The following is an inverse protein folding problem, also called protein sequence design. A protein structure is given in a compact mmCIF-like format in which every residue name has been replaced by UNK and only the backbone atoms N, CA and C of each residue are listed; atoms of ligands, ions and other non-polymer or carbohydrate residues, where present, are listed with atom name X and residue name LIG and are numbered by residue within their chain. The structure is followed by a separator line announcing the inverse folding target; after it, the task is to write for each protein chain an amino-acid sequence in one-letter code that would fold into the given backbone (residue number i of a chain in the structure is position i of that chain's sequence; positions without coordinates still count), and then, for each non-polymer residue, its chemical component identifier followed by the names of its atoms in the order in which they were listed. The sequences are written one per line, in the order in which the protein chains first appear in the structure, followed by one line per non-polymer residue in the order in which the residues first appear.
data_IF_039617340065
#
_entry.id   IF_039617340065
#
_cell.length_a   1.000
_cell.length_b   1.000
_cell.length_c   1.000
_cell.angle_alpha   90.00
_cell.angle_beta   90.00
_cell.angle_gamma   90.00
#
_symmetry.space_group_name_H-M   'P 1'
#
loop_
_entity.id
_entity.type
_entity.pdbx_description
1 polymer ?
#
# COMPACT_ATOMS: atom_id res chain seq x y z
N UNK A 1 10.05 59.84 9.55
CA UNK A 1 9.89 58.11 9.50
C UNK A 1 9.28 57.59 10.69
N UNK A 2 7.74 57.09 10.60
CA UNK A 2 6.95 57.08 11.83
C UNK A 2 7.85 56.02 12.92
N UNK A 3 7.92 55.21 13.45
CA UNK A 3 8.66 54.66 14.55
C UNK A 3 7.76 53.25 14.92
N UNK A 4 6.15 53.32 14.77
CA UNK A 4 5.74 52.66 14.43
C UNK A 4 5.76 51.71 13.23
N UNK A 5 6.31 52.60 12.08
CA UNK A 5 5.96 51.42 10.91
C UNK A 5 8.06 51.15 11.00
N UNK A 6 8.67 51.56 11.76
CA UNK A 6 10.12 51.25 12.11
C UNK A 6 10.16 49.86 12.76
N UNK A 7 9.58 49.94 13.70
CA UNK A 7 8.99 48.54 14.66
C UNK A 7 8.47 47.33 13.91
N UNK A 8 7.48 47.99 13.07
CA UNK A 8 6.65 46.94 12.31
C UNK A 8 7.70 45.98 10.90
N UNK A 9 8.27 47.33 10.67
CA UNK A 9 9.27 46.40 9.79
C UNK A 9 10.69 45.53 10.24
N UNK A 10 10.97 45.95 11.62
CA UNK A 10 12.12 45.55 12.42
C UNK A 10 11.34 43.93 12.96
N UNK A 11 10.45 44.02 13.57
CA UNK A 11 9.34 42.85 13.93
C UNK A 11 9.28 41.71 12.91
N UNK A 12 8.55 42.23 11.71
CA UNK A 12 8.66 41.43 10.35
C UNK A 12 10.03 41.10 9.71
N UNK A 13 11.08 41.59 10.16
CA UNK A 13 12.33 41.39 9.39
C UNK A 13 12.55 39.90 10.19
N UNK A 14 12.52 40.45 11.60
CA UNK A 14 13.36 39.39 12.91
C UNK A 14 12.10 38.40 12.76
N UNK A 15 10.65 38.42 12.43
CA UNK A 15 10.21 37.01 12.34
C UNK A 15 10.40 36.48 11.29
N UNK A 16 10.58 36.99 10.10
CA UNK A 16 11.14 36.43 8.87
C UNK A 16 12.55 35.94 8.68
N UNK A 17 13.47 36.65 9.71
CA UNK A 17 14.66 35.97 10.06
C UNK A 17 15.03 34.55 11.08
N UNK A 18 14.11 34.78 11.99
CA UNK A 18 13.15 33.35 12.75
C UNK A 18 13.03 32.42 11.55
N UNK A 19 11.40 32.65 10.74
CA UNK A 19 11.32 31.72 10.29
C UNK A 19 11.77 31.03 8.90
N UNK A 20 13.16 31.95 8.85
CA UNK A 20 14.02 31.13 7.50
C UNK A 20 15.19 30.32 8.34
N UNK A 21 14.96 30.67 9.23
CA UNK A 21 16.12 29.32 10.19
C UNK A 21 15.53 27.97 10.89
N UNK A 22 14.35 28.31 10.47
CA UNK A 22 13.78 26.55 10.65
C UNK A 22 13.52 25.66 9.36
N UNK A 23 14.42 24.68 9.00
CA UNK A 23 15.12 24.22 8.14
C UNK A 23 13.31 23.15 8.11
N UNK A 24 13.09 23.58 6.90
CA UNK A 24 11.73 22.67 6.26
C UNK A 24 11.83 20.94 6.34
N UNK A 25 10.61 20.65 6.69
CA UNK A 25 10.53 19.25 7.17
C UNK A 25 9.59 18.60 6.42
N UNK A 26 9.82 17.45 5.81
CA UNK A 26 9.37 16.60 4.89
C UNK A 26 9.08 15.24 6.12
N UNK A 27 7.90 14.20 5.35
CA UNK A 27 7.88 13.06 6.03
C UNK A 27 7.17 12.40 4.63
N UNK A 28 8.03 11.27 4.56
CA UNK A 28 8.30 10.46 3.76
C UNK A 28 7.84 8.77 3.60
N UNK A 29 6.43 8.28 3.05
CA UNK A 29 6.22 6.43 3.01
C UNK A 29 7.29 6.50 2.12
N UNK A 30 8.26 5.48 2.95
CA UNK A 30 9.97 5.11 2.98
C UNK A 30 9.91 2.85 2.82
N UNK A 31 9.96 2.93 1.71
CA UNK A 31 10.19 1.35 1.28
C UNK A 31 11.03 0.81 1.12
N UNK A 32 12.54 2.00 0.88
CA UNK A 32 13.98 1.23 0.94
C UNK A 32 13.65 1.06 -0.57
N UNK A 33 13.03 1.14 -1.29
CA UNK A 33 13.22 1.26 -2.77
C UNK A 33 14.26 2.25 -3.97
N UNK A 34 14.06 2.19 -5.01
CA UNK A 34 15.18 3.04 -5.46
C UNK A 34 13.86 3.95 -5.24
N UNK A 35 13.02 4.57 -5.88
CA UNK A 35 12.16 5.60 -6.02
C UNK A 35 11.94 6.31 -4.79
N UNK A 36 11.91 5.21 -3.26
CA UNK A 36 11.66 6.36 -2.57
C UNK A 36 12.88 7.08 -2.06
N UNK A 37 14.50 5.48 -2.22
CA UNK A 37 15.51 6.45 -1.95
C UNK A 37 16.33 7.91 -3.04
N UNK A 38 15.30 8.00 -4.24
CA UNK A 38 15.23 8.99 -4.89
C UNK A 38 14.64 10.11 -4.37
N UNK A 39 13.82 10.22 -3.96
CA UNK A 39 12.84 10.94 -2.75
C UNK A 39 13.38 11.76 -1.89
N UNK A 40 14.33 10.34 -1.02
CA UNK A 40 14.84 11.07 0.24
C UNK A 40 15.94 12.29 -0.53
N UNK A 41 16.80 12.17 -1.37
CA UNK A 41 17.89 13.06 -1.78
C UNK A 41 16.71 13.41 -2.62
N UNK A 42 16.27 13.74 -3.57
CA UNK A 42 15.18 14.59 -3.94
C UNK A 42 15.01 16.35 -2.79
N UNK A 43 14.27 15.80 -1.88
CA UNK A 43 13.93 16.47 -0.53
C UNK A 43 15.07 17.17 0.03
N UNK A 44 16.26 16.38 0.45
CA UNK A 44 17.33 17.11 0.69
C UNK A 44 18.01 18.40 0.09
N UNK A 45 17.78 17.58 -1.11
CA UNK A 45 19.04 18.28 -2.42
C UNK A 45 18.80 19.50 -2.45
N UNK A 46 17.43 19.55 -3.52
CA UNK A 46 16.17 20.32 -4.91
C UNK A 46 15.26 21.16 -3.51
N UNK A 47 15.11 20.58 -2.35
CA UNK A 47 14.17 21.80 -1.62
C UNK A 47 14.97 21.53 -0.07
N UNK A 48 15.97 21.59 -0.07
CA UNK A 48 16.72 21.80 1.24
C UNK A 48 15.97 21.61 2.70
N UNK A 49 15.15 20.30 2.38
CA UNK A 49 14.96 19.55 3.67
C UNK A 49 14.94 18.52 4.10
N UNK A 50 14.63 18.82 5.62
CA UNK A 50 15.07 17.50 6.65
C UNK A 50 14.06 16.76 6.37
N UNK A 51 14.24 15.41 6.39
CA UNK A 51 13.83 14.06 5.92
C UNK A 51 13.53 12.95 7.22
N UNK A 52 11.99 12.52 7.72
CA UNK A 52 11.61 11.78 8.26
C UNK A 52 11.08 10.72 7.34
N UNK A 53 11.48 9.46 7.99
CA UNK A 53 11.11 8.89 6.87
C UNK A 53 10.04 7.29 7.46
N UNK A 54 9.00 6.91 7.18
CA UNK A 54 8.13 5.98 7.73
C UNK A 54 8.07 4.48 6.89
N UNK A 55 8.34 3.30 7.77
CA UNK A 55 8.00 1.89 6.73
C UNK A 55 6.79 1.07 7.99
N UNK A 56 5.82 1.32 7.15
CA UNK A 56 4.74 0.68 7.65
C UNK A 56 4.70 -1.14 7.62
N UNK A 57 4.37 -1.68 8.50
CA UNK A 57 4.59 -3.15 8.20
C UNK A 57 2.96 -3.64 8.12
N UNK A 58 2.58 -4.17 7.27
CA UNK A 58 1.35 -4.61 6.31
C UNK A 58 1.67 -6.15 6.53
N UNK A 59 2.48 -6.77 6.46
CA UNK A 59 2.73 -8.33 6.74
C UNK A 59 3.31 -8.72 5.10
N UNK A 60 4.22 -7.40 4.74
CA UNK A 60 5.03 -7.35 3.34
C UNK A 60 6.25 -8.54 3.34
N UNK A 61 6.71 -8.80 4.86
CA UNK A 61 7.83 -9.72 4.92
C UNK A 61 8.76 -9.08 4.50
N UNK A 62 9.25 -7.51 4.71
CA UNK A 62 10.46 -7.25 4.65
C UNK A 62 11.62 -7.15 5.91
N UNK A 63 12.76 -6.77 5.49
CA UNK A 63 14.07 -6.42 6.54
C UNK A 63 13.90 -5.01 6.82
N UNK A 64 13.22 -4.68 7.63
CA UNK A 64 12.83 -3.23 8.58
C UNK A 64 14.28 -3.00 9.33
N UNK A 65 15.51 -3.78 9.42
CA UNK A 65 16.25 -3.43 10.48
C UNK A 65 17.34 -3.46 9.08
N UNK A 66 17.07 -3.61 7.74
CA UNK A 66 17.66 -3.30 6.63
C UNK A 66 17.32 -1.65 5.78
N UNK A 67 16.31 -1.91 6.26
CA UNK A 67 15.20 -0.38 5.28
C UNK A 67 16.17 0.86 6.64
N UNK A 68 16.04 0.39 7.58
CA UNK A 68 16.05 1.59 8.93
C UNK A 68 17.69 1.82 8.65
N UNK A 69 18.73 1.10 8.42
CA UNK A 69 20.21 1.40 7.69
C UNK A 69 20.16 1.72 6.76
N UNK A 70 19.79 1.58 5.89
CA UNK A 70 19.49 2.31 4.94
C UNK A 70 19.24 4.06 4.62
N UNK A 71 17.80 4.10 5.57
CA UNK A 71 17.24 5.82 5.89
C UNK A 71 18.35 6.12 6.56
N UNK A 72 19.21 5.77 7.47
CA UNK A 72 20.32 6.16 7.94
C UNK A 72 21.59 6.59 7.33
N UNK A 73 21.82 5.83 6.25
CA UNK A 73 23.24 5.92 5.39
C UNK A 73 22.77 7.26 4.22
N UNK A 74 21.48 7.53 3.97
CA UNK A 74 20.42 8.51 2.99
C UNK A 74 20.99 9.98 4.01
N UNK A 75 21.35 9.95 5.43
CA UNK A 75 21.18 11.21 6.00
C UNK A 75 19.94 11.25 6.37
N UNK A 76 18.80 10.56 6.58
CA UNK A 76 17.51 10.73 7.20
C UNK A 76 17.61 11.00 8.63
N UNK A 77 16.80 12.03 9.12
CA UNK A 77 16.82 12.75 10.63
C UNK A 77 16.19 11.59 11.40
N UNK A 78 15.28 11.02 10.94
CA UNK A 78 14.25 9.98 11.68
C UNK A 78 13.83 9.35 11.11
N UNK A 79 13.78 7.89 11.18
CA UNK A 79 13.14 6.79 10.70
C UNK A 79 12.15 5.97 11.50
N UNK A 80 10.78 5.71 11.39
CA UNK A 80 9.87 5.07 12.16
C UNK A 80 9.64 3.31 11.21
N UNK A 81 9.41 2.78 12.20
CA UNK A 81 8.98 1.40 11.90
C UNK A 81 7.39 1.23 12.35
N UNK A 82 6.42 1.26 11.91
CA UNK A 82 5.43 0.63 12.54
C UNK A 82 4.54 -0.48 12.42
N UNK A 83 4.56 -1.43 13.18
CA UNK A 83 3.97 -2.88 13.08
C UNK A 83 2.19 -2.27 13.10
N UNK A 84 1.57 -2.01 11.94
CA UNK A 84 0.08 -2.17 11.43
C UNK A 84 -0.58 -3.54 11.16
N UNK A 85 0.34 -4.78 11.00
CA UNK A 85 -0.62 -6.08 10.70
C UNK A 85 -2.01 -6.55 11.28
N UNK A 86 -1.71 -6.07 12.65
CA UNK A 86 -3.28 -6.26 13.84
C UNK A 86 -4.43 -5.00 13.08
N UNK A 87 -4.18 -4.14 13.28
CA UNK A 87 -5.01 -3.01 12.19
C UNK A 87 -5.55 -3.09 10.90
N UNK A 88 -4.29 -3.26 10.06
CA UNK A 88 -4.47 -4.16 8.40
C UNK A 88 -5.82 -5.18 8.37
N UNK A 89 -5.50 -6.08 9.52
CA UNK A 89 -6.11 -7.47 9.41
C UNK A 89 -7.90 -6.85 9.70
N UNK A 90 -7.98 -6.22 11.12
CA UNK A 90 -9.31 -5.91 11.72
C UNK A 90 -10.27 -4.40 11.13
N UNK A 91 -9.35 -3.79 10.65
CA UNK A 91 -9.96 -2.60 10.14
C UNK A 91 -10.26 -2.17 8.56
N UNK A 92 -9.45 -3.10 7.69
CA UNK A 92 -9.56 -3.23 6.49
C UNK A 92 -9.72 -4.29 5.95
N UNK A 93 -9.01 -5.15 6.45
CA UNK A 93 -8.97 -6.75 5.65
C UNK A 93 -10.56 -7.53 5.86
N UNK A 94 -11.44 -7.54 7.09
CA UNK A 94 -12.42 -8.14 8.02
C UNK A 94 -13.37 -7.01 7.12
N UNK A 95 -13.83 -6.04 7.25
CA UNK A 95 -14.65 -5.40 6.33
C UNK A 95 -14.56 -5.28 4.89
N UNK A 96 -13.26 -5.60 4.13
CA UNK A 96 -13.63 -6.15 2.85
C UNK A 96 -14.14 -7.65 2.98
N UNK A 97 -13.61 -8.79 3.47
CA UNK A 97 -14.46 -9.94 3.83
C UNK A 97 -16.24 -9.86 3.83
N UNK A 98 -16.35 -8.87 4.72
CA UNK A 98 -17.60 -8.49 5.18
C UNK A 98 -18.84 -7.87 3.84
N UNK A 99 -17.65 -7.19 2.99
CA UNK A 99 -17.86 -6.73 1.96
C UNK A 99 -17.93 -7.81 0.40
N UNK A 100 -17.71 -8.67 0.32
CA UNK A 100 -17.38 -9.70 -0.84
C UNK A 100 -16.26 -8.81 -1.39
N UNK A 101 -15.77 -8.18 -1.23
CA UNK A 101 -14.95 -7.19 -2.08
C UNK A 101 -13.78 -7.86 -3.31
N UNK A 102 -14.89 -7.28 -4.01
CA UNK A 102 -13.53 -8.05 -5.56
C UNK A 102 -14.02 -6.87 -6.53
N UNK A 103 -12.54 -6.01 -6.95
CA UNK A 103 -13.25 -5.17 -7.74
C UNK A 103 -12.92 -6.00 -9.37
N UNK A 104 -14.12 -5.44 -10.04
CA UNK A 104 -14.31 -6.47 -11.02
C UNK A 104 -14.34 -7.59 -11.38
N UNK A 105 -14.89 -7.80 -10.13
CA UNK A 105 -14.77 -9.43 -9.92
C UNK A 105 -14.03 -10.21 -9.58
N UNK A 106 -12.81 -9.82 -9.79
CA UNK A 106 -11.74 -10.55 -9.42
C UNK A 106 -10.45 -10.35 -8.56
N UNK A 107 -10.37 -8.73 -8.71
CA UNK A 107 -9.06 -8.24 -7.40
C UNK A 107 -9.43 -7.77 -5.79
N UNK A 108 -8.87 -8.47 -5.13
CA UNK A 108 -9.47 -8.70 -3.95
C UNK A 108 -8.98 -7.41 -2.95
N UNK A 109 -8.72 -6.17 -3.41
CA UNK A 109 -8.29 -4.75 -3.16
C UNK A 109 -6.64 -4.69 -2.07
N UNK A 110 -6.07 -5.81 -2.04
CA UNK A 110 -4.88 -5.86 -1.21
C UNK A 110 -4.03 -5.22 -1.24
N UNK A 111 -3.53 -4.35 -2.22
CA UNK A 111 -3.04 -2.65 -1.81
C UNK A 111 -3.60 -1.38 -1.71
N UNK A 112 -5.06 -1.43 -2.41
CA UNK A 112 -5.85 -0.82 -2.34
C UNK A 112 -6.67 -0.38 -0.73
N UNK A 113 -6.50 -1.47 -0.15
CA UNK A 113 -6.69 -1.67 1.68
C UNK A 113 -5.74 -1.32 2.37
N UNK A 114 -4.27 -1.72 1.79
CA UNK A 114 -3.04 -0.80 2.60
C UNK A 114 -2.67 0.17 2.52
N UNK A 115 -2.93 0.96 1.56
CA UNK A 115 -2.29 2.57 1.11
C UNK A 115 -3.14 3.31 1.69
N UNK A 116 -4.14 3.51 2.14
CA UNK A 116 -4.88 4.36 3.06
C UNK A 116 -4.43 4.30 4.70
N UNK A 117 -4.33 2.57 5.02
CA UNK A 117 -3.83 2.66 6.58
C UNK A 117 -2.24 3.51 6.64
N UNK A 118 -1.25 2.56 5.67
CA UNK A 118 -0.24 3.51 5.23
C UNK A 118 -0.38 5.00 5.28
N UNK A 119 -0.93 6.02 4.41
CA UNK A 119 -0.56 7.27 4.59
C UNK A 119 -1.47 7.50 5.85
N UNK A 120 -2.31 6.68 6.56
CA UNK A 120 -2.98 7.22 8.07
C UNK A 120 -1.60 7.60 8.76
N UNK A 121 -0.75 6.26 8.85
CA UNK A 121 0.11 6.15 9.94
C UNK A 121 1.09 7.99 9.78
N UNK A 122 1.18 7.84 8.07
CA UNK A 122 2.19 8.79 7.61
C UNK A 122 1.84 10.53 8.44
N UNK A 123 0.47 10.75 8.34
CA UNK A 123 -0.19 11.75 8.81
C UNK A 123 -0.01 11.47 10.36
N UNK A 124 -0.19 10.33 11.10
CA UNK A 124 0.19 10.61 12.66
C UNK A 124 1.47 10.66 13.19
N UNK A 125 2.35 10.60 12.16
CA UNK A 125 3.67 10.51 12.66
C UNK A 125 4.17 12.08 11.63
N UNK A 126 3.36 12.61 10.66
CA UNK A 126 3.44 13.86 10.48
C UNK A 126 3.41 15.03 11.93
N UNK A 127 2.27 14.87 12.33
CA UNK A 127 1.77 15.31 13.31
C UNK A 127 2.57 15.93 14.41
N UNK A 128 2.90 14.14 15.03
CA UNK A 128 3.77 13.81 16.41
C UNK A 128 4.93 14.69 15.56
N UNK A 129 5.81 15.01 14.03
CA UNK A 129 6.85 15.30 14.42
C UNK A 129 6.66 16.99 13.41
N UNK A 130 5.95 17.80 13.52
CA UNK A 130 5.55 18.56 13.24
C UNK A 130 5.71 19.03 11.63
N UNK A 131 5.43 18.11 10.38
CA UNK A 131 6.58 18.57 9.35
C UNK A 131 5.69 19.64 8.87
N UNK A 132 6.51 20.15 7.73
CA UNK A 132 5.57 21.26 7.11
C UNK A 132 5.23 20.54 5.42
N UNK A 133 5.74 19.51 5.37
CA UNK A 133 5.32 18.39 4.12
C UNK A 133 5.47 16.87 4.55
N UNK A 134 4.01 16.54 3.02
CA UNK A 134 4.29 15.39 3.02
C UNK A 134 4.55 14.52 1.80
N UNK A 135 4.94 13.57 1.71
CA UNK A 135 6.31 12.75 0.38
C UNK A 135 5.48 11.76 0.22
N UNK A 136 5.77 11.23 -1.13
CA UNK A 136 5.40 9.61 -1.51
C UNK A 136 6.66 9.68 -2.83
N UNK A 137 6.59 7.96 -3.16
CA UNK A 137 7.06 8.08 -4.54
C UNK A 137 6.78 7.31 -5.57
N UNK A 138 5.25 7.60 -5.36
CA UNK A 138 4.94 6.69 -6.16
C UNK A 138 4.39 7.23 -8.16
N UNK A 139 4.67 6.60 -8.63
CA UNK A 139 4.65 7.38 -10.25
C UNK A 139 3.31 7.39 -11.12
N UNK A 140 3.32 8.17 -11.70
CA UNK A 140 2.09 8.63 -12.05
C UNK A 140 1.18 7.67 -13.10
N UNK A 141 1.75 6.61 -12.92
CA UNK A 141 1.37 5.24 -13.56
C UNK A 141 0.11 4.61 -12.93
N UNK A 142 0.58 4.32 -12.02
CA UNK A 142 -0.22 3.44 -10.68
C UNK A 142 -1.34 4.09 -10.21
N UNK A 143 -2.00 3.34 -9.37
CA UNK A 143 -3.35 3.58 -8.63
C UNK A 143 -2.74 4.16 -6.96
N UNK A 144 -1.87 3.63 -6.71
CA UNK A 144 -1.44 4.08 -5.12
C UNK A 144 -1.05 5.78 -5.10
N UNK A 145 -0.16 6.15 -5.84
CA UNK A 145 -1.00 8.24 -5.97
C UNK A 145 -1.72 8.54 -6.05
N UNK A 146 -2.85 8.06 -6.30
CA UNK A 146 -4.59 8.72 -5.80
C UNK A 146 -5.00 8.23 -4.49
N UNK A 147 -4.61 7.18 -4.05
CA UNK A 147 -5.27 6.67 -2.75
C UNK A 147 -3.85 7.17 -2.01
N UNK A 148 -2.60 7.60 -1.90
CA UNK A 148 -1.69 8.35 -1.39
C UNK A 148 -2.62 9.73 -1.12
N UNK A 149 -2.70 10.29 -2.04
CA UNK A 149 -2.96 11.81 -1.78
C UNK A 149 -4.27 12.03 -1.79
N UNK A 150 -5.82 11.41 -1.88
CA UNK A 150 -6.87 11.26 -1.50
C UNK A 150 -6.94 11.02 0.28
N UNK A 151 -6.13 10.27 0.82
CA UNK A 151 -5.79 10.03 2.27
C UNK A 151 -5.15 11.13 3.03
N UNK A 152 -3.87 11.27 2.06
CA UNK A 152 -3.07 12.65 2.95
C UNK A 152 -4.01 14.08 3.04
N UNK A 153 -5.03 14.19 1.68
CA UNK A 153 -5.65 15.65 2.03
C UNK A 153 -6.78 15.48 2.64
N UNK A 154 -7.48 14.71 2.99
CA UNK A 154 -8.35 14.02 3.60
C UNK A 154 -7.83 14.52 5.17
N UNK A 155 -6.62 13.64 5.48
CA UNK A 155 -6.61 14.28 6.88
C UNK A 155 -5.86 15.34 7.09
N UNK A 156 -4.83 16.09 6.40
CA UNK A 156 -4.15 17.18 6.17
C UNK A 156 -4.44 18.40 4.99
N UNK A 157 -4.14 19.75 5.08
CA UNK A 157 -4.07 20.53 4.61
C UNK A 157 -1.98 20.80 4.42
N UNK A 158 -1.33 20.16 4.70
CA UNK A 158 0.30 19.93 4.39
C UNK A 158 0.25 20.01 2.33
N UNK A 159 0.87 20.45 2.09
CA UNK A 159 1.37 19.81 0.97
C UNK A 159 1.98 18.52 0.60
N UNK A 160 1.29 17.89 -0.74
CA UNK A 160 2.02 17.12 -1.02
C UNK A 160 3.01 16.76 -2.03
N UNK A 161 4.33 16.38 -1.59
CA UNK A 161 5.64 16.21 -2.72
C UNK A 161 5.88 14.81 -3.62
N UNK A 162 5.35 14.66 -4.64
CA UNK A 162 5.39 13.18 -5.52
C UNK A 162 6.80 13.26 -6.31
N UNK A 163 8.08 14.16 -6.33
CA UNK A 163 8.91 13.94 -7.65
C UNK A 163 8.78 13.13 -8.72
N UNK A 164 8.61 11.63 -8.44
CA UNK A 164 8.99 11.03 -9.06
C UNK A 164 7.53 10.97 -10.13
N UNK A 165 6.35 11.02 -9.74
CA UNK A 165 5.41 11.53 -10.25
C UNK A 165 5.59 12.92 -11.04
N UNK A 166 5.71 13.94 -10.61
CA UNK A 166 5.75 15.69 -10.84
C UNK A 166 7.06 15.63 -11.42
N UNK A 167 7.80 15.45 -11.90
CA UNK A 167 8.53 15.04 -12.88
C UNK A 167 8.79 13.80 -13.83
N UNK A 168 7.53 12.81 -13.94
CA UNK A 168 7.78 11.73 -14.45
C UNK A 168 8.81 11.13 -14.47
N UNK A 169 9.53 10.95 -13.73
CA UNK A 169 11.15 9.82 -13.95
C UNK A 169 10.39 8.86 -14.10
N UNK A 170 11.12 8.36 -14.88
CA UNK A 170 11.57 6.80 -15.56
C UNK A 170 12.55 6.02 -15.24
N UNK A 171 12.64 4.99 -14.90
CA UNK A 171 13.79 4.30 -13.99
C UNK A 171 14.99 4.40 -14.59
N UNK A 172 15.36 5.06 -15.67
CA UNK A 172 16.31 5.16 -16.32
C UNK A 172 17.17 6.92 -15.61
N UNK A 173 16.26 7.69 -15.80
CA UNK A 173 16.37 8.67 -15.22
C UNK A 173 16.93 8.62 -13.54
N UNK A 174 15.62 7.89 -13.08
CA UNK A 174 16.15 7.49 -11.15
C UNK A 174 17.93 6.67 -11.04
N UNK A 175 17.63 5.75 -11.95
CA UNK A 175 19.21 5.08 -11.38
C UNK A 175 20.27 6.04 -12.02
N UNK A 176 19.84 6.59 -13.30
CA UNK A 176 21.27 8.09 -13.49
C UNK A 176 21.28 8.58 -12.07
N UNK A 177 20.39 9.51 -11.65
CA UNK A 177 20.00 10.31 -10.45
C UNK A 177 21.11 9.71 -9.15
N UNK A 178 20.64 8.17 -9.23
CA UNK A 178 20.91 7.37 -8.01
C UNK A 178 22.52 6.86 -7.81
N UNK A 179 22.81 7.36 -9.45
CA UNK A 179 24.51 7.29 -9.02
C UNK A 179 25.40 8.52 -9.11
N UNK A 180 24.41 9.20 -9.39
CA UNK A 180 25.21 11.30 -8.67
C UNK A 180 24.75 11.12 -7.88
N UNK A 181 24.12 10.81 -6.53
CA UNK A 181 23.75 10.81 -5.30
C UNK A 181 24.55 9.58 -4.50
N UNK A 182 25.06 8.62 -4.82
CA UNK A 182 25.66 7.58 -4.24
C UNK A 182 24.88 6.46 -3.65
N UNK A 183 23.36 6.99 -3.83
CA UNK A 183 22.53 5.59 -3.25
C UNK A 183 22.80 4.44 -4.08
N UNK A 184 23.20 3.12 -3.09
CA UNK A 184 23.36 2.05 -3.42
C UNK A 184 22.26 1.34 -3.73
N UNK A 185 21.86 0.66 -4.77
CA UNK A 185 21.12 0.15 -5.58
C UNK A 185 20.81 -1.20 -5.57
N UNK A 186 20.38 -2.11 -4.38
CA UNK A 186 20.57 -3.43 -4.44
C UNK A 186 19.64 -4.10 -5.59
N UNK A 187 20.08 -4.52 -6.18
CA UNK A 187 19.36 -5.40 -7.45
C UNK A 187 18.75 -4.51 -8.35
N UNK A 188 19.34 -4.28 -9.59
CA UNK A 188 19.37 -3.26 -10.70
C UNK A 188 17.71 -4.04 -11.91
N UNK A 189 18.31 -5.68 -11.61
CA UNK A 189 17.97 -6.33 -12.54
C UNK A 189 16.13 -7.15 -11.62
N UNK A 190 15.23 -6.66 -11.34
CA UNK A 190 14.06 -7.61 -11.29
C UNK A 190 13.65 -7.77 -12.30
N UNK A 191 13.21 -8.90 -12.74
CA UNK A 191 11.93 -9.82 -13.26
C UNK A 191 10.94 -9.20 -13.48
N UNK A 192 10.06 -8.92 -12.19
CA UNK A 192 8.94 -8.21 -11.90
C UNK A 192 8.86 -7.19 -10.78
N UNK A 193 8.35 -6.42 -10.95
CA UNK A 193 7.75 -5.98 -10.12
C UNK A 193 6.70 -6.46 -9.13
N UNK A 194 7.24 -6.51 -7.21
CA UNK A 194 6.30 -7.10 -6.71
C UNK A 194 5.65 -5.43 -5.80
N UNK A 195 4.47 -6.19 -5.49
CA UNK A 195 3.80 -5.75 -4.18
C UNK A 195 3.31 -6.66 -3.05
N UNK A 196 3.53 -6.56 -2.03
CA UNK A 196 2.83 -7.94 -1.22
C UNK A 196 2.20 -7.58 0.36
N UNK A 197 1.84 -8.18 0.46
CA UNK A 197 1.17 -7.65 2.10
C UNK A 197 0.68 -8.97 2.29
N UNK A 198 -0.47 -8.85 3.86
CA UNK A 198 -1.10 -10.62 4.18
C UNK A 198 -2.03 -10.91 3.12
N UNK A 199 -2.60 -10.16 2.72
CA UNK A 199 -4.17 -9.84 1.67
C UNK A 199 -3.75 -10.46 0.85
N UNK A 200 -2.28 -10.29 -0.12
CA UNK A 200 -2.21 -10.69 -1.28
C UNK A 200 -1.04 -10.28 -1.79
N UNK A 201 -0.17 -10.65 -3.13
CA UNK A 201 0.48 -10.26 -4.03
C UNK A 201 0.46 -9.99 -5.32
N UNK A 202 0.37 -8.90 -5.47
CA UNK A 202 0.40 -8.22 -7.27
C UNK A 202 2.03 -8.30 -7.72
N UNK A 203 1.88 -8.71 -9.28
CA UNK A 203 2.73 -9.09 -9.63
C UNK A 203 2.71 -8.76 -11.48
N UNK A 204 3.31 -7.76 -11.55
CA UNK A 204 3.45 -6.69 -12.77
C UNK A 204 4.86 -6.61 -13.25
N UNK A 205 4.41 -6.05 -14.66
CA UNK A 205 5.96 -5.61 -15.46
C UNK A 205 6.58 -6.41 -16.18
N UNK A 206 7.53 -6.48 -16.56
CA UNK A 206 8.47 -7.39 -17.41
C UNK A 206 7.72 -8.15 -19.32
N UNK A 207 8.09 -9.69 -19.14
CA UNK A 207 6.80 -10.19 -20.02
C UNK A 207 5.72 -10.28 -19.82
N UNK A 208 5.17 -10.04 -18.30
CA UNK A 208 3.63 -9.98 -17.76
C UNK A 208 2.73 -8.53 -18.40
N UNK A 209 3.79 -7.64 -19.17
CA UNK A 209 2.88 -6.74 -20.48
C UNK A 209 2.68 -6.99 -21.61
N UNK A 210 2.94 -8.31 -22.06
CA UNK A 210 2.38 -8.90 -23.19
C UNK A 210 0.98 -9.87 -22.94
N UNK A 211 -0.20 -9.42 -23.02
CA UNK A 211 -1.07 -10.28 -22.96
C UNK A 211 -1.07 -11.18 -23.15
N UNK A 212 -0.50 -11.96 -24.52
CA UNK A 212 -0.88 -12.70 -24.85
C UNK A 212 0.35 -14.05 -24.38
N UNK A 213 1.35 -13.77 -23.52
CA UNK A 213 2.06 -14.89 -22.94
C UNK A 213 1.72 -14.81 -21.80
N UNK A 214 1.50 -16.52 -20.92
CA UNK A 214 1.22 -17.15 -20.17
C UNK A 214 2.33 -16.51 -18.79
N UNK A 215 1.73 -16.46 -17.61
CA UNK A 215 2.67 -16.03 -16.49
C UNK A 215 3.79 -17.09 -16.56
N UNK A 216 4.79 -17.09 -16.02
CA UNK A 216 5.86 -18.11 -16.08
C UNK A 216 5.78 -18.60 -14.85
N UNK A 217 5.90 -19.85 -14.46
CA UNK A 217 5.58 -20.34 -13.04
C UNK A 217 6.65 -19.44 -12.19
N UNK A 218 7.62 -19.38 -12.35
CA UNK A 218 8.72 -18.67 -11.13
C UNK A 218 7.68 -16.96 -11.26
N UNK A 219 7.14 -16.77 -11.30
CA UNK A 219 6.43 -15.49 -10.90
C UNK A 219 5.55 -16.13 -9.92
N UNK A 220 5.36 -17.48 -9.50
CA UNK A 220 4.69 -17.16 -8.61
C UNK A 220 5.02 -18.16 -7.25
N UNK A 221 5.08 -17.58 -5.93
CA UNK A 221 5.98 -18.00 -5.15
C UNK A 221 4.59 -18.74 -3.98
N UNK A 222 3.51 -18.41 -3.42
CA UNK A 222 2.53 -18.44 -2.58
C UNK A 222 1.88 -19.46 -3.42
N UNK A 223 1.60 -19.41 -4.46
CA UNK A 223 0.61 -20.67 -4.89
C UNK A 223 1.41 -21.72 -5.43
N UNK A 224 1.21 -22.53 -5.55
CA UNK A 224 1.80 -23.51 -6.52
C UNK A 224 1.03 -24.05 -7.59
N UNK A 225 1.58 -24.25 -9.00
CA UNK A 225 1.38 -24.34 -10.10
C UNK A 225 1.67 -25.85 -10.45
N UNK A 226 2.56 -27.08 -9.63
CA UNK A 226 2.83 -27.86 -9.70
C UNK A 226 2.43 -28.72 -8.64
N UNK A 227 2.82 -30.23 -9.11
CA UNK A 227 2.39 -30.66 -7.63
C UNK A 227 1.51 -30.66 -6.81
N UNK A 228 0.53 -30.50 -6.86
CA UNK A 228 -0.54 -30.67 -6.58
C UNK A 228 -1.46 -31.60 -5.87
N UNK A 229 -2.03 -31.74 -4.34
CA UNK A 229 -2.44 -32.78 -4.02
C UNK A 229 -3.19 -33.50 -4.66
N UNK A 230 -3.25 -34.92 -4.65
CA UNK A 230 -4.29 -35.50 -5.42
C UNK A 230 -5.70 -35.72 -4.83
N UNK A 231 -5.57 -35.21 -3.36
CA UNK A 231 -7.21 -35.08 -3.20
C UNK A 231 -7.67 -34.19 -2.63
N UNK A 232 -8.76 -33.40 -2.50
CA UNK A 232 -8.95 -32.40 -2.36
C UNK A 232 -8.59 -32.08 -0.44
N UNK A 233 -8.49 -30.50 -0.50
CA UNK A 233 -7.83 -30.16 0.69
C UNK A 233 -9.08 -29.31 1.52
N UNK A 234 -9.87 -29.50 2.18
CA UNK A 234 -10.76 -28.91 3.50
C UNK A 234 -10.28 -28.33 4.32
N UNK A 235 -10.96 -26.93 4.76
CA UNK A 235 -11.03 -26.13 5.27
C UNK A 235 -12.18 -25.48 6.12
N UNK A 236 -12.92 -26.09 7.55
CA UNK A 236 -13.75 -25.53 8.35
C UNK A 236 -13.64 -24.42 8.87
N UNK A 237 -14.20 -23.31 8.50
CA UNK A 237 -14.12 -21.82 8.86
C UNK A 237 -15.20 -21.50 9.58
N UNK A 238 -15.11 -21.23 10.65
CA UNK A 238 -15.79 -20.61 11.51
C UNK A 238 -16.35 -19.07 11.43
N UNK A 239 -17.07 -18.33 10.88
CA UNK A 239 -17.43 -17.23 10.93
C UNK A 239 -18.19 -16.93 11.86
N UNK A 240 -18.47 -15.79 12.96
CA UNK A 240 -19.22 -14.64 14.05
C UNK A 240 -19.48 -13.27 13.49
N UNK A 241 -20.21 -12.75 13.09
CA UNK A 241 -21.10 -11.95 12.85
C UNK A 241 -20.42 -11.38 11.58
N UNK A 242 -19.86 -11.84 10.61
CA UNK A 242 -19.19 -11.98 9.09
C UNK A 242 -17.78 -11.92 9.54
N UNK A 243 -17.03 -12.57 10.58
CA UNK A 243 -15.35 -12.34 11.05
C UNK A 243 -15.12 -14.01 11.08
N UNK A 244 -14.22 -14.15 10.34
CA UNK A 244 -13.47 -15.48 10.33
C UNK A 244 -13.02 -15.35 11.67
N UNK A 245 -12.80 -16.33 12.45
CA UNK A 245 -12.50 -16.73 14.03
C UNK A 245 -11.38 -17.79 14.53
N UNK A 246 -11.76 -19.28 13.74
CA UNK A 246 -11.28 -20.27 14.23
C UNK A 246 -11.22 -21.32 12.49
N UNK A 247 -10.51 -21.91 12.33
CA UNK A 247 -10.18 -23.12 11.55
C UNK A 247 -10.00 -24.38 11.86
N UNK A 248 -10.64 -25.11 11.72
CA UNK A 248 -10.36 -26.59 12.18
C UNK A 248 -11.10 -27.09 12.92
N UNK A 249 -11.87 -25.85 14.00
CA UNK A 249 -12.05 -26.09 15.18
C UNK A 249 -11.25 -25.22 16.62
N UNK A 250 -10.46 -24.44 15.74
CA UNK A 250 -9.05 -23.89 16.78
C UNK A 250 -9.50 -22.87 16.14
N UNK A 251 -9.35 -21.68 17.61
CA UNK A 251 -9.35 -19.83 17.53
C UNK A 251 -8.02 -20.00 17.22
N UNK A 252 -7.77 -18.46 16.40
CA UNK A 252 -6.56 -18.30 15.92
C UNK A 252 -6.68 -16.85 16.10
N UNK A 253 -5.61 -16.08 16.80
CA UNK A 253 -5.23 -14.93 16.35
C UNK A 253 -5.47 -14.12 14.56
N UNK A 254 -6.14 -13.08 14.66
CA UNK A 254 -6.24 -12.65 13.05
C UNK A 254 -5.33 -12.93 11.67
N UNK A 255 -4.15 -12.17 12.42
CA UNK A 255 -3.28 -12.38 11.24
C UNK A 255 -3.02 -13.62 11.33
N UNK A 256 -2.78 -14.29 12.14
CA UNK A 256 -2.37 -15.97 11.86
C UNK A 256 -3.31 -17.25 10.89
N UNK A 257 -4.63 -16.45 11.20
CA UNK A 257 -5.60 -17.13 10.62
C UNK A 257 -5.69 -16.66 8.93
N UNK A 258 -5.44 -15.57 8.86
CA UNK A 258 -4.98 -15.06 7.34
C UNK A 258 -3.74 -15.59 6.65
N UNK A 259 -2.53 -15.70 7.31
CA UNK A 259 -1.10 -16.57 7.00
C UNK A 259 -1.26 -18.15 6.61
N UNK A 260 -2.13 -18.59 7.96
CA UNK A 260 -2.59 -20.03 7.68
C UNK A 260 -3.21 -20.28 6.60
N UNK A 261 -4.43 -19.65 6.23
CA UNK A 261 -5.57 -19.67 4.77
C UNK A 261 -4.30 -19.45 3.89
N UNK A 262 -3.86 -18.24 3.51
CA UNK A 262 -2.60 -18.07 2.56
C UNK A 262 -1.74 -19.55 2.44
N UNK A 263 -1.10 -19.97 3.19
CA UNK A 263 0.18 -21.43 2.94
C UNK A 263 -1.23 -22.48 2.40
N UNK A 264 -2.15 -22.73 3.34
CA UNK A 264 -2.85 -23.57 2.49
C UNK A 264 -3.53 -23.72 1.27
N UNK A 265 -4.87 -22.66 1.30
CA UNK A 265 -5.37 -22.65 0.33
C UNK A 265 -4.01 -22.05 -1.31
N UNK A 266 -3.15 -22.17 -1.15
CA UNK A 266 -1.91 -21.63 -2.03
C UNK A 266 -0.87 -23.11 -2.23
N UNK A 267 -1.22 -23.86 -1.23
CA UNK A 267 -0.23 -24.97 -1.38
C UNK A 267 -1.66 -26.38 -2.21
N UNK A 268 -2.55 -25.89 -2.27
CA UNK A 268 -3.46 -26.55 -2.99
C UNK A 268 -4.18 -25.81 -4.21
N UNK A 269 -2.93 -25.02 -4.54
CA UNK A 269 -2.95 -24.33 -5.91
C UNK A 269 -4.01 -22.99 -6.25
N UNK A 270 -4.82 -22.77 -5.24
CA UNK A 270 -5.98 -22.01 -5.06
C UNK A 270 -5.06 -20.40 -5.35
N UNK A 271 -6.07 -19.65 -5.82
CA UNK A 271 -5.61 -17.92 -5.48
C UNK A 271 -4.79 -17.26 -6.78
N UNK A 272 -4.53 -17.86 -7.48
CA UNK A 272 -3.90 -17.13 -8.77
C UNK A 272 -5.40 -16.61 -9.91
N UNK A 273 -5.11 -14.85 -10.00
CA UNK A 273 -5.22 -13.97 -10.83
C UNK A 273 -4.69 -13.54 -11.83
N UNK A 274 -5.19 -13.69 -12.83
CA UNK A 274 -5.11 -12.84 -14.32
C UNK A 274 -5.71 -12.32 -14.97
N UNK A 275 -5.73 -11.51 -14.93
CA UNK A 275 -6.90 -10.02 -15.48
C UNK A 275 -6.46 -8.88 -16.46
N UNK A 276 -7.44 -7.76 -16.78
CA UNK A 276 -7.03 -6.90 -17.54
C UNK A 276 -7.95 -6.18 -16.68
N UNK A 277 -7.12 -4.90 -15.84
CA UNK A 277 -7.39 -4.23 -15.30
C UNK A 277 -7.52 -3.13 -15.50
N UNK A 278 -8.77 -2.14 -14.95
CA UNK A 278 -8.87 -0.42 -15.27
C UNK A 278 -8.51 -0.18 -14.36
N UNK A 279 -7.46 0.39 -14.68
CA UNK A 279 -6.62 1.29 -13.54
C UNK A 279 -7.39 2.88 -13.42
N UNK A 280 -7.62 2.99 -12.03
CA UNK A 280 -8.02 4.93 -11.77
C UNK A 280 -7.88 6.06 -12.93
N UNK A 281 -6.81 5.88 -12.85
CA UNK A 281 -5.73 6.63 -14.00
C UNK A 281 -6.28 6.89 -15.49
N UNK A 282 -6.73 5.65 -15.68
CA UNK A 282 -7.71 5.86 -17.05
C UNK A 282 -7.00 4.66 -17.92
N UNK A 283 -6.39 4.32 -17.11
CA UNK A 283 -4.93 3.31 -18.27
C UNK A 283 -5.75 1.47 -17.81
N UNK A 284 -5.59 0.47 -19.00
CA UNK A 284 -5.59 -0.57 -18.79
C UNK A 284 -4.10 -1.39 -18.33
N UNK A 285 -3.98 -2.24 -17.66
CA UNK A 285 -3.08 -2.78 -17.04
C UNK A 285 -3.17 -4.35 -17.31
N UNK A 286 -2.66 -5.28 -17.37
CA UNK A 286 -2.53 -6.53 -17.15
C UNK A 286 -1.84 -6.94 -15.50
N UNK A 287 -2.62 -7.03 -14.87
CA UNK A 287 -2.61 -7.69 -13.27
C UNK A 287 -2.10 -8.98 -13.32
N UNK A 288 -1.75 -9.74 -12.21
CA UNK A 288 -1.19 -10.79 -11.80
C UNK A 288 -1.29 -10.96 -10.43
N UNK A 289 -2.40 -11.69 -9.47
CA UNK A 289 -2.27 -11.57 -8.32
C UNK A 289 -1.83 -13.27 -7.85
N UNK A 290 -1.59 -13.14 -6.06
CA UNK A 290 -1.66 -14.25 -5.53
C UNK A 290 -2.28 -13.77 -4.63
N UNK A 291 -3.35 -14.50 -4.07
CA UNK A 291 -4.32 -14.23 -2.73
C UNK A 291 -5.11 -15.29 -2.61
N UNK A 292 -4.60 -15.90 -2.13
CA UNK A 292 -5.20 -17.62 -1.74
C UNK A 292 -5.98 -17.62 -0.61
N UNK A 293 -5.60 -16.87 0.62
CA UNK A 293 -6.44 -16.35 2.03
C UNK A 293 -7.65 -15.42 1.34
N UNK A 294 -7.37 -14.36 0.42
CA UNK A 294 -8.44 -13.94 0.26
C UNK A 294 -10.00 -14.34 -0.53
N UNK A 295 -9.25 -15.19 -1.88
CA UNK A 295 -10.01 -15.93 -2.54
C UNK A 295 -10.91 -17.30 -1.57
N UNK A 296 -10.16 -17.74 -0.61
CA UNK A 296 -11.39 -18.81 0.19
C UNK A 296 -12.25 -18.26 1.23
N UNK A 297 -11.34 -16.74 1.79
CA UNK A 297 -12.78 -16.13 2.67
C UNK A 297 -13.30 -15.32 1.79
N UNK A 298 -13.12 -15.25 1.13
CA UNK A 298 -14.84 -14.47 0.49
C UNK A 298 -15.93 -14.99 -0.57
N UNK A 299 -15.12 -16.28 -0.92
CA UNK A 299 -16.07 -17.36 -1.36
C UNK A 299 -16.27 -17.91 -0.16
N UNK A 300 -16.27 -18.10 0.57
CA UNK A 300 -16.95 -18.91 2.20
C UNK A 300 -17.55 -17.97 2.78
N UNK A 301 -17.77 -16.86 2.53
CA UNK A 301 -18.25 -15.55 3.19
C UNK A 301 -19.27 -15.87 2.55
N UNK A 302 -19.65 -15.55 1.41
CA UNK A 302 -20.47 -15.04 0.52
C UNK A 302 -21.58 -16.32 -0.03
N UNK A 303 -21.10 -17.46 0.29
CA UNK A 303 -21.75 -18.39 0.40
C UNK A 303 -22.32 -18.48 1.77
N UNK A 304 -21.91 -18.46 2.51
CA UNK A 304 -22.44 -18.33 4.10
C UNK A 304 -23.86 -17.38 4.28
N UNK A 305 -23.26 -16.30 3.28
CA UNK A 305 -24.70 -15.39 3.43
C UNK A 305 -26.05 -15.54 2.20
N UNK A 306 -25.56 -16.36 1.46
CA UNK A 306 -26.50 -17.37 0.74
C UNK A 306 -27.58 -18.03 1.70
N UNK A 307 -27.09 -18.85 2.67
CA UNK A 307 -27.83 -19.40 3.50
C UNK A 307 -28.47 -18.88 4.52
N UNK A 308 -28.24 -17.57 4.68
CA UNK A 308 -29.04 -16.79 5.76
C UNK A 308 -30.00 -15.31 5.17
N UNK A 309 -29.66 -14.88 3.96
CA UNK A 309 -30.29 -13.76 3.21
C UNK A 309 -31.46 -14.16 2.18
N UNK A 310 -32.74 -13.65 2.26
CA UNK A 310 -33.53 -13.74 1.62
C UNK A 310 -32.73 -13.05 -0.14
N UNK A 311 -33.24 -13.67 -1.03
CA UNK A 311 -33.27 -13.54 -2.43
C UNK A 311 -33.15 -11.78 -2.48
N UNK A 312 -33.77 -11.03 -1.78
CA UNK A 312 -33.81 -9.70 -2.03
C UNK A 312 -32.52 -8.93 -1.58
N UNK A 313 -32.56 -9.44 0.01
CA UNK A 313 -31.12 -8.87 0.64
C UNK A 313 -29.80 -9.10 -0.13
N UNK A 314 -29.84 -10.55 -0.74
CA UNK A 314 -28.72 -10.73 -1.73
C UNK A 314 -28.80 -10.03 -2.65
N UNK A 315 -29.37 -9.98 -3.77
CA UNK A 315 -29.53 -9.05 -4.56
C UNK A 315 -28.98 -7.70 -4.30
N UNK A 316 -29.53 -6.83 -2.85
CA UNK A 316 -29.54 -5.30 -2.41
C UNK A 316 -28.01 -5.72 -2.39
N UNK A 317 -27.70 -6.55 -1.33
CA UNK A 317 -26.17 -6.80 -0.97
C UNK A 317 -24.80 -6.37 -2.26
N UNK A 318 -25.53 -7.51 -3.01
CA UNK A 318 -24.22 -7.46 -4.46
C UNK A 318 -23.99 -5.78 -5.18
N UNK A 319 -25.12 -5.02 -4.86
CA UNK A 319 -25.01 -3.91 -5.55
C UNK A 319 -23.87 -3.13 -4.71
N UNK A 320 -24.52 -3.11 -3.33
CA UNK A 320 -23.54 -2.32 -2.37
C UNK A 320 -21.91 -2.77 -2.09
N UNK A 321 -21.79 -4.35 -2.06
CA UNK A 321 -20.29 -4.86 -1.88
C UNK A 321 -19.70 -4.41 -3.42
N UNK A 322 -20.52 -4.26 -4.42
CA UNK A 322 -19.55 -3.72 -5.74
C UNK A 322 -19.16 -2.23 -5.92
N UNK A 323 -20.49 -1.36 -5.09
CA UNK A 323 -20.15 -0.08 -4.84
C UNK A 323 -18.94 0.16 -3.97
N UNK A 324 -19.12 -0.69 -2.82
CA UNK A 324 -17.68 -0.72 -1.62
C UNK A 324 -16.52 -0.90 -2.47
N UNK A 325 -16.26 -2.10 -3.06
CA UNK A 325 -15.36 -2.56 -3.77
C UNK A 325 -14.48 -1.33 -4.53
N UNK A 326 -15.31 -0.79 -5.83
CA UNK A 326 -15.30 0.77 -6.57
C UNK A 326 -14.51 1.52 -5.76
N UNK A 327 -15.45 2.00 -4.69
CA UNK A 327 -14.84 3.31 -4.04
C UNK A 327 -13.51 3.15 -3.16
N UNK A 328 -13.23 1.64 -2.54
CA UNK A 328 -11.99 1.45 -2.39
C UNK A 328 -10.91 1.34 -3.33
N UNK A 329 -11.29 0.71 -4.21
CA UNK A 329 -10.18 1.01 -5.44
C UNK A 329 -9.82 2.48 -6.00
N UNK A 330 -10.77 2.96 -6.23
CA UNK A 330 -10.27 4.35 -6.45
C UNK A 330 -9.96 4.65 -4.96
N UNK A 331 -9.68 4.94 -3.93
CA UNK A 331 -8.99 5.61 -2.79
C UNK A 331 -10.36 6.10 -2.02
N UNK A 332 -11.38 6.15 -2.78
CA UNK A 332 -12.52 7.37 -2.12
C UNK A 332 -12.74 6.78 -0.83
N UNK A 333 -12.79 6.03 0.01
CA UNK A 333 -13.08 5.25 1.19
C UNK A 333 -11.92 5.75 1.86
N UNK A 334 -12.54 6.97 2.55
CA UNK A 334 -11.18 7.41 3.98
C UNK A 334 -12.18 6.47 4.73
N UNK A 335 -11.26 5.35 5.49
CA UNK A 335 -11.95 4.58 6.36
C UNK A 335 -11.76 5.55 7.92
N UNK A 336 -12.86 5.63 8.63
CA UNK A 336 -13.07 6.71 9.61
C UNK A 336 -11.80 6.97 10.36
N UNK A 337 -11.42 7.79 10.65
CA UNK A 337 -9.88 8.64 10.93
C UNK A 337 -10.84 8.83 12.85
#
# INVERSE_FOLDING_TARGET
MNIENWITQKINSYVRSQICYMKEKAILAFSGGLDTSVVVKYLQEEHNMDVVTITVDVGQGDDYKKISAKAKKLGVKKHYNIDAKKEFVTDYIFPAIKANALYQKKYCLATALARPLIAQKVLQIAKKEKVTSLAHGCSGKGNDQVRFDLTMMAGSNLPIIAPIRDLNLDRATELKFAKKHGIKIDNVAKKFSIDQNLWGRAIEGGVLEKPMIEPPDDAFIWVKTKNLPNKPTYLKIKFEKGIPVAIDGKSMNPIKLIEYINIKAGSAGVGIIDHIEDRVVGIKSREVYETPGAACLIEAHADLEKMVHTKHETKFKSMVDDEWSWLVYSGSISIHI
#
